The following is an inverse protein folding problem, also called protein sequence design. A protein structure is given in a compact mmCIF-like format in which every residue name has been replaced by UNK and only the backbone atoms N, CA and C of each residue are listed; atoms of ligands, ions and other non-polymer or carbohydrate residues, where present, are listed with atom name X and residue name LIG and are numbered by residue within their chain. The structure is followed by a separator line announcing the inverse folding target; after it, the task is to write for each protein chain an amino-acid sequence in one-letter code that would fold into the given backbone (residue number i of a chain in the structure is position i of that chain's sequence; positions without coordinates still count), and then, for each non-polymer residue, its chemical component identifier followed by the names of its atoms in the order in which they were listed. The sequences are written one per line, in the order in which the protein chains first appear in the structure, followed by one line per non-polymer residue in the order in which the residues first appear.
data_IF_180650014699
#
_entry.id   IF_180650014699
#
_cell.length_a   1.000
_cell.length_b   1.000
_cell.length_c   1.000
_cell.angle_alpha   90.00
_cell.angle_beta   90.00
_cell.angle_gamma   90.00
#
_symmetry.space_group_name_H-M   'P 1'
#
loop_
_entity.id
_entity.type
_entity.pdbx_description
1 polymer ?
#
# COMPACT_ATOMS: atom_id res chain seq x y z
N UNK A 1 13.71 -0.31 4.21
CA UNK A 1 15.10 0.74 4.92
C UNK A 1 14.44 1.89 4.05
N UNK A 2 15.64 2.46 5.09
CA UNK A 2 15.20 4.28 5.23
C UNK A 2 15.18 4.51 3.29
N UNK A 3 15.71 3.81 2.62
CA UNK A 3 15.86 4.36 1.16
C UNK A 3 14.92 3.92 0.66
N UNK A 4 13.93 3.48 1.03
CA UNK A 4 12.09 3.62 0.33
C UNK A 4 11.35 4.33 0.89
N UNK A 5 11.56 5.37 2.04
CA UNK A 5 10.68 6.15 2.73
C UNK A 5 11.00 7.48 1.72
N UNK A 6 11.88 7.73 1.61
CA UNK A 6 11.97 9.40 0.73
C UNK A 6 10.98 9.23 -0.77
N UNK A 7 11.05 7.78 -1.73
CA UNK A 7 10.47 7.76 -2.43
C UNK A 7 9.31 7.66 -2.83
N UNK A 8 8.30 6.97 -1.47
CA UNK A 8 6.97 6.92 -1.34
C UNK A 8 6.63 8.34 -0.59
N UNK A 9 5.60 8.53 -1.16
CA UNK A 9 4.97 10.02 -0.74
C UNK A 9 3.31 10.15 -0.44
N UNK A 10 3.07 8.47 -0.71
CA UNK A 10 1.90 8.42 -0.18
C UNK A 10 1.14 6.65 -0.16
N UNK A 11 0.55 6.41 0.93
CA UNK A 11 0.06 5.04 0.51
C UNK A 11 -1.52 5.02 1.61
N UNK A 12 -2.19 4.26 0.88
CA UNK A 12 -3.64 4.56 1.16
C UNK A 12 -3.98 2.55 1.18
N UNK A 13 -5.29 2.36 1.47
CA UNK A 13 -5.60 0.96 1.67
C UNK A 13 -7.41 1.43 0.93
N UNK A 14 -7.73 0.54 0.78
CA UNK A 14 -9.31 0.70 -0.10
C UNK A 14 -9.59 1.97 -0.55
N UNK A 15 -10.55 2.62 -0.13
CA UNK A 15 -11.13 3.86 -0.95
C UNK A 15 -9.74 4.99 -0.81
N UNK A 16 -9.10 4.78 0.31
CA UNK A 16 -8.28 5.55 0.90
C UNK A 16 -8.37 7.26 1.04
N UNK A 17 -7.63 8.30 0.65
CA UNK A 17 -8.39 9.97 0.89
C UNK A 17 -9.62 10.63 0.18
N UNK A 18 -10.17 9.64 -0.50
CA UNK A 18 -11.54 9.45 -1.12
C UNK A 18 -13.06 9.28 0.08
N UNK A 19 -12.24 8.92 0.99
CA UNK A 19 -13.35 8.25 2.01
C UNK A 19 -13.37 10.38 3.00
N UNK A 20 -12.65 11.01 2.59
CA UNK A 20 -12.63 12.87 3.06
C UNK A 20 -13.80 13.23 2.56
N UNK A 21 -14.34 12.70 1.73
CA UNK A 21 -15.82 13.38 0.57
C UNK A 21 -16.76 12.36 0.93
N UNK A 22 -16.56 11.39 1.12
CA UNK A 22 -17.45 10.23 1.65
C UNK A 22 -18.51 10.29 2.98
N UNK A 23 -19.79 9.80 3.01
CA UNK A 23 -20.54 9.49 4.03
C UNK A 23 -20.48 8.53 4.76
N UNK A 24 -20.77 8.06 5.91
CA UNK A 24 -21.20 6.75 6.43
C UNK A 24 -22.30 6.02 6.23
N UNK A 25 -23.09 6.54 5.13
CA UNK A 25 -24.07 5.99 4.24
C UNK A 25 -23.79 5.16 2.85
N UNK A 26 -22.77 6.04 2.22
CA UNK A 26 -22.37 5.94 0.98
C UNK A 26 -21.12 5.05 0.86
N UNK A 27 -20.12 5.37 1.77
CA UNK A 27 -18.84 4.43 2.44
C UNK A 27 -18.99 3.16 3.05
N UNK A 28 -20.20 2.80 3.52
CA UNK A 28 -20.58 1.42 4.27
C UNK A 28 -20.62 -0.04 3.85
N UNK A 29 -19.58 -0.84 3.92
CA UNK A 29 -19.28 -2.01 3.38
C UNK A 29 -20.71 -2.95 3.78
N UNK A 30 -21.61 -3.06 3.19
CA UNK A 30 -23.02 -4.23 3.15
C UNK A 30 -22.84 -5.16 3.16
N UNK A 31 -23.11 -6.07 4.61
CA UNK A 31 -23.08 -7.15 3.93
C UNK A 31 -24.31 -8.11 3.68
N UNK A 32 -24.33 -9.45 2.96
CA UNK A 32 -25.58 -9.80 2.39
C UNK A 32 -25.70 -10.99 2.65
N UNK A 33 -26.21 -12.26 2.20
CA UNK A 33 -26.07 -13.42 2.18
C UNK A 33 -25.72 -13.65 0.79
N UNK A 34 -24.80 -14.14 0.10
CA UNK A 34 -24.52 -14.75 -0.64
C UNK A 34 -25.06 -16.48 -1.00
N UNK A 35 -24.72 -16.66 -2.75
CA UNK A 35 -25.55 -17.88 -2.79
C UNK A 35 -24.83 -19.39 -2.34
N UNK A 36 -23.92 -19.03 -1.79
CA UNK A 36 -23.53 -20.20 -0.74
C UNK A 36 -23.71 -20.19 0.46
N UNK A 37 -24.85 -19.31 0.92
CA UNK A 37 -25.24 -19.13 2.00
C UNK A 37 -24.26 -18.54 3.08
N UNK A 38 -23.44 -18.17 2.52
CA UNK A 38 -22.48 -17.28 3.80
C UNK A 38 -22.57 -15.33 3.84
N UNK A 39 -22.35 -14.97 4.26
CA UNK A 39 -22.08 -13.70 5.15
C UNK A 39 -20.54 -12.93 3.26
N UNK A 40 -21.45 -12.60 2.69
CA UNK A 40 -20.38 -11.70 1.81
C UNK A 40 -20.74 -9.79 1.65
N UNK A 41 -19.59 -9.00 1.23
CA UNK A 41 -20.05 -7.92 1.40
C UNK A 41 -20.36 -7.29 0.04
N UNK A 42 -20.99 -6.28 -0.45
CA UNK A 42 -21.33 -5.89 -1.59
C UNK A 42 -20.43 -4.94 -2.58
N UNK A 43 -19.46 -4.40 -1.66
CA UNK A 43 -18.52 -3.33 -1.61
C UNK A 43 -17.29 -3.78 -1.03
N UNK A 44 -16.36 -2.91 -1.00
CA UNK A 44 -15.04 -2.96 -0.38
C UNK A 44 -14.21 -1.63 -0.47
N UNK A 45 -14.98 -1.18 0.17
CA UNK A 45 -14.60 0.69 0.63
C UNK A 45 -13.40 0.67 1.56
N UNK A 46 -13.43 -0.30 2.26
CA UNK A 46 -12.57 -0.61 3.33
C UNK A 46 -11.43 -1.17 2.73
N UNK A 47 -11.15 -1.74 1.83
CA UNK A 47 -10.27 -2.71 1.10
C UNK A 47 -9.85 -3.51 2.06
N UNK A 48 -10.66 -4.26 2.18
CA UNK A 48 -10.55 -6.28 2.85
C UNK A 48 -9.93 -5.77 4.63
N UNK A 49 -9.80 -4.87 5.27
CA UNK A 49 -9.50 -4.44 6.50
C UNK A 49 -10.55 -4.06 7.30
N UNK A 50 -11.06 -4.60 7.98
CA UNK A 50 -12.72 -4.10 8.82
C UNK A 50 -11.62 -3.92 10.75
N UNK A 51 -12.45 -3.39 11.31
CA UNK A 51 -11.81 -3.04 12.45
C UNK A 51 -10.11 -3.10 12.69
N UNK A 52 -9.21 -3.22 11.81
CA UNK A 52 -7.72 -3.99 12.12
C UNK A 52 -7.73 -5.31 11.37
N UNK A 53 -8.57 -5.95 11.26
CA UNK A 53 -8.65 -7.50 10.73
C UNK A 53 -8.57 -7.82 9.30
N UNK A 54 -8.27 -8.75 8.39
CA UNK A 54 -9.18 -9.07 7.69
C UNK A 54 -10.54 -10.04 6.99
N UNK A 55 -11.06 -9.05 6.41
CA UNK A 55 -12.41 -9.80 6.60
C UNK A 55 -13.10 -10.94 5.36
N UNK A 56 -12.10 -11.31 4.93
CA UNK A 56 -12.12 -12.22 3.35
C UNK A 56 -11.77 -11.63 2.02
N UNK A 57 -12.21 -10.48 2.21
CA UNK A 57 -12.06 -9.21 0.81
C UNK A 57 -10.90 -9.17 0.39
N UNK A 58 -10.58 -9.05 -0.68
CA UNK A 58 -9.44 -8.30 -1.37
C UNK A 58 -8.81 -7.28 -0.78
N UNK A 59 -7.31 -7.55 -0.11
CA UNK A 59 -6.67 -6.41 0.43
C UNK A 59 -6.46 -5.20 -1.04
N UNK A 60 -6.83 -4.37 -0.86
CA UNK A 60 -6.42 -3.33 -1.41
C UNK A 60 -5.74 -1.89 -1.31
N UNK A 61 -4.65 -2.05 -1.33
CA UNK A 61 -3.42 -0.60 -1.14
C UNK A 61 -3.13 -0.14 -2.48
N UNK A 62 -2.64 1.23 -2.51
CA UNK A 62 -2.45 1.58 -3.53
C UNK A 62 -1.15 2.84 -2.57
N UNK A 63 0.14 2.63 -3.34
CA UNK A 63 1.30 3.17 -2.63
C UNK A 63 1.73 4.48 -3.76
N UNK A 64 1.88 5.78 -3.36
CA UNK A 64 2.22 7.17 -4.50
C UNK A 64 3.51 6.87 -4.57
N UNK A 65 4.56 7.20 -5.98
CA UNK A 65 6.23 6.88 -5.64
C UNK A 65 6.19 8.26 -6.58
N UNK A 66 7.02 9.18 -5.53
CA UNK A 66 8.00 10.44 -6.59
C UNK A 66 8.73 9.93 -8.08
N UNK A 67 8.19 11.41 -8.90
CA UNK A 67 8.72 10.69 -9.94
C UNK A 67 10.33 11.61 -10.12
N UNK A 68 10.78 10.92 -10.78
CA UNK A 68 12.39 10.62 -10.99
C UNK A 68 12.60 12.23 -11.20
N UNK A 69 13.81 13.03 -10.53
CA UNK A 69 13.88 14.26 -10.61
C UNK A 69 14.96 14.68 -11.42
N UNK A 70 16.18 13.33 -11.79
CA UNK A 70 16.72 13.64 -12.78
C UNK A 70 16.51 13.57 -13.89
N UNK A 71 16.20 14.49 -14.81
CA UNK A 71 15.37 14.91 -16.02
C UNK A 71 16.19 15.35 -17.05
N UNK A 72 16.23 15.17 -18.35
CA UNK A 72 17.36 16.03 -19.52
C UNK A 72 16.81 17.25 -19.40
N UNK A 73 15.51 18.06 -18.55
CA UNK A 73 15.21 18.91 -19.22
C UNK A 73 15.75 20.05 -18.51
N UNK A 74 16.06 21.35 -18.45
CA UNK A 74 16.18 22.33 -17.98
C UNK A 74 15.79 22.38 -16.73
N UNK A 75 16.34 23.03 -15.39
CA UNK A 75 15.63 23.01 -13.63
C UNK A 75 16.89 23.70 -13.23
N UNK A 76 15.49 24.68 -12.72
CA UNK A 76 16.01 25.92 -12.32
C UNK A 76 16.24 25.44 -10.62
N UNK A 77 17.97 25.55 -10.26
CA UNK A 77 18.63 25.52 -8.80
C UNK A 77 19.47 26.82 -8.66
N UNK A 78 20.42 26.62 -7.55
CA UNK A 78 21.03 27.43 -7.35
C UNK A 78 22.86 27.01 -6.89
N UNK A 79 23.54 27.44 -7.42
CA UNK A 79 25.13 27.24 -6.96
C UNK A 79 25.32 26.82 -5.97
N UNK A 80 26.64 26.57 -5.85
CA UNK A 80 26.73 26.85 -4.88
C UNK A 80 27.92 28.42 -4.04
N UNK A 81 27.85 29.04 -4.90
CA UNK A 81 27.76 30.85 -4.51
C UNK A 81 26.36 31.77 -4.03
N UNK A 82 25.59 30.62 -4.19
CA UNK A 82 24.07 31.36 -4.15
C UNK A 82 23.42 32.19 -5.29
N UNK A 83 23.99 31.58 -6.53
CA UNK A 83 23.69 31.90 -7.75
C UNK A 83 22.45 30.88 -8.05
N UNK A 84 21.18 31.81 -8.86
CA UNK A 84 20.32 31.25 -9.64
C UNK A 84 20.98 31.07 -10.86
N UNK A 85 20.86 29.46 -11.20
CA UNK A 85 21.37 28.63 -12.41
C UNK A 85 20.24 27.84 -13.09
N UNK A 86 20.43 27.28 -13.98
CA UNK A 86 19.63 26.22 -15.05
C UNK A 86 20.64 25.06 -15.30
N UNK A 87 19.92 24.44 -14.73
CA UNK A 87 20.81 22.57 -14.81
C UNK A 87 20.05 21.90 -15.50
N UNK A 88 20.97 21.60 -16.66
CA UNK A 88 20.07 19.70 -17.60
C UNK A 88 21.06 18.69 -16.94
N UNK A 89 20.69 17.69 -16.37
CA UNK A 89 21.19 16.56 -15.88
C UNK A 89 21.29 15.42 -17.60
N UNK A 90 23.01 15.49 -17.97
CA UNK A 90 23.09 14.96 -18.90
C UNK A 90 23.22 13.03 -18.49
N UNK A 91 23.00 12.16 -19.41
CA UNK A 91 23.09 10.88 -18.94
C UNK A 91 21.76 9.89 -19.25
N UNK A 92 22.38 8.60 -19.05
CA UNK A 92 21.23 7.44 -18.47
C UNK A 92 20.29 7.72 -17.45
N UNK A 93 18.85 8.02 -18.04
CA UNK A 93 18.06 8.63 -16.81
C UNK A 93 17.06 6.95 -16.61
N UNK A 94 16.50 6.48 -15.76
CA UNK A 94 15.11 5.74 -16.06
C UNK A 94 13.61 6.70 -16.04
N UNK A 95 13.59 6.25 -17.09
CA UNK A 95 11.67 7.03 -17.48
C UNK A 95 11.23 6.52 -16.32
N UNK A 96 10.79 6.16 -15.76
CA UNK A 96 9.70 5.53 -14.65
C UNK A 96 10.54 4.11 -13.62
N UNK A 97 10.40 4.70 -12.24
CA UNK A 97 10.62 3.65 -10.97
C UNK A 97 9.45 2.43 -10.48
N UNK A 98 8.54 2.90 -11.45
CA UNK A 98 7.16 2.39 -10.64
C UNK A 98 7.09 0.35 -10.91
N UNK A 99 7.59 0.39 -12.12
CA UNK A 99 7.95 -1.47 -12.32
C UNK A 99 8.92 -1.82 -11.33
N UNK A 100 10.06 -1.17 -10.96
CA UNK A 100 10.83 -1.94 -9.51
C UNK A 100 10.18 -1.76 -8.84
N UNK A 101 9.22 -0.27 -8.20
CA UNK A 101 8.40 -0.25 -7.05
C UNK A 101 7.65 -1.30 -6.98
N UNK A 102 6.94 -1.81 -7.43
CA UNK A 102 6.16 -2.67 -7.68
C UNK A 102 5.87 -4.14 -7.29
N UNK A 103 7.10 -4.61 -7.08
CA UNK A 103 7.98 -5.82 -7.14
C UNK A 103 8.27 -5.63 -5.31
N UNK A 104 8.76 -4.41 -5.01
CA UNK A 104 9.21 -4.30 -3.53
C UNK A 104 8.02 -3.96 -3.01
N UNK A 105 6.83 -3.15 -3.03
CA UNK A 105 5.67 -2.95 -2.01
C UNK A 105 4.74 -4.41 -2.47
N UNK A 106 4.87 -5.38 -3.33
CA UNK A 106 4.33 -6.63 -3.38
C UNK A 106 4.75 -7.47 -1.86
N UNK A 107 6.34 -7.92 -2.37
CA UNK A 107 7.12 -8.03 -1.29
C UNK A 107 7.00 -7.89 0.17
N UNK A 108 6.74 -6.49 0.78
CA UNK A 108 7.03 -5.87 1.75
C UNK A 108 5.19 -5.95 2.48
N UNK A 109 4.20 -6.32 1.73
CA UNK A 109 2.58 -6.51 1.36
C UNK A 109 2.67 -7.59 2.27
N UNK A 110 3.28 -9.17 1.53
CA UNK A 110 3.50 -10.37 1.77
C UNK A 110 4.45 -10.64 2.56
N UNK A 111 5.35 -10.37 3.40
CA UNK A 111 6.16 -10.22 4.46
C UNK A 111 5.51 -9.78 6.01
N UNK A 112 4.37 -8.53 5.79
CA UNK A 112 3.53 -8.18 6.52
C UNK A 112 2.38 -9.20 7.14
N UNK A 113 1.62 -9.54 5.59
CA UNK A 113 0.68 -10.54 6.05
C UNK A 113 0.97 -11.96 6.71
N UNK A 114 2.27 -12.65 5.94
CA UNK A 114 3.01 -13.29 6.95
C UNK A 114 3.04 -13.33 8.37
N UNK A 115 4.19 -12.30 8.25
CA UNK A 115 4.25 -11.54 9.93
C UNK A 115 2.91 -11.69 10.73
N UNK A 116 1.64 -10.89 10.30
CA UNK A 116 0.58 -11.20 10.78
C UNK A 116 -0.36 -12.78 11.14
N UNK A 117 -0.03 -13.49 9.94
CA UNK A 117 -0.72 -14.86 9.97
C UNK A 117 0.10 -15.38 11.11
N UNK A 118 1.38 -15.82 11.34
CA UNK A 118 2.24 -16.08 12.36
C UNK A 118 1.64 -15.35 13.94
N UNK A 119 1.45 -14.30 14.24
CA UNK A 119 0.67 -13.62 15.31
C UNK A 119 -0.02 -14.09 15.50
N UNK A 120 -1.35 -14.53 14.52
CA UNK A 120 -2.53 -14.76 14.71
C UNK A 120 -2.75 -16.47 15.28
N UNK A 121 -2.00 -17.48 14.35
CA UNK A 121 -1.47 -18.34 14.86
C UNK A 121 -0.59 -19.08 16.22
N UNK A 122 -0.18 -18.12 16.77
CA UNK A 122 0.53 -17.85 18.24
C UNK A 122 -1.10 -17.79 19.15
N UNK A 123 -1.75 -16.81 18.77
CA UNK A 123 -2.63 -16.19 19.81
C UNK A 123 -4.04 -17.07 20.23
N UNK A 124 -3.93 -18.50 19.62
CA UNK A 124 -4.91 -19.23 20.21
C UNK A 124 -4.31 -20.63 20.88
N UNK A 125 -4.59 -21.51 21.76
CA UNK A 125 -3.86 -22.53 22.17
C UNK A 125 -4.33 -23.99 21.14
N UNK A 126 -5.83 -23.59 21.05
CA UNK A 126 -6.10 -24.74 19.82
C UNK A 126 -5.09 -24.49 18.75
N UNK A 127 -5.26 -23.49 18.52
CA UNK A 127 -4.33 -23.44 17.20
C UNK A 127 -2.67 -24.51 17.67
N UNK A 128 -2.34 -24.08 18.53
CA UNK A 128 -0.93 -24.50 18.83
C UNK A 128 -1.00 -26.26 19.46
N UNK A 129 -1.88 -26.55 19.94
CA UNK A 129 -2.51 -27.86 20.05
C UNK A 129 -2.29 -28.58 18.75
N UNK A 130 -2.97 -28.18 17.54
CA UNK A 130 -3.45 -28.75 16.58
C UNK A 130 -2.12 -28.90 15.60
N UNK A 131 -1.16 -27.55 15.57
CA UNK A 131 0.06 -27.55 14.83
C UNK A 131 1.25 -28.98 15.52
N UNK A 132 0.92 -29.19 16.75
CA UNK A 132 1.42 -29.72 17.49
C UNK A 132 1.31 -31.84 17.88
N UNK A 133 -0.34 -31.75 17.34
CA UNK A 133 -0.31 -32.85 17.12
C UNK A 133 -0.27 -33.93 15.94
N UNK A 134 0.70 -33.13 14.86
CA UNK A 134 1.24 -34.26 14.16
C UNK A 134 2.74 -34.60 14.43
#
# INVERSE_FOLDING_TARGET
GLGDVYKRQGFEIGDGFDVAKATGKNNNDAFRIGADGRPVKTTNHAGGILGGMSDGSDIILRAAIKPTPSIAAPQQTVNKDGEEIDVSIKGRHDPIIVPRAVVVVESMAAVTLVDALFTNMSARMDSLEMFYQH
#
